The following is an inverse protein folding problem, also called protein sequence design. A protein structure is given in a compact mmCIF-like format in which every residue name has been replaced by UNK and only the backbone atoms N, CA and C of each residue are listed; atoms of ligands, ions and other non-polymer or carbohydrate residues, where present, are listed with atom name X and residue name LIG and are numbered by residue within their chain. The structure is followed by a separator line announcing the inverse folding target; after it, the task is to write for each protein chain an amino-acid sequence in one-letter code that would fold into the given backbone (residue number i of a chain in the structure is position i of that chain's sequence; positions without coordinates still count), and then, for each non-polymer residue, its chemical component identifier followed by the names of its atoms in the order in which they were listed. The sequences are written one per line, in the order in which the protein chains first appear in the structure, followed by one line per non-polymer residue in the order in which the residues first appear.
data_IF_626728010430
#
_entry.id   IF_626728010430
#
_cell.length_a   1.000
_cell.length_b   1.000
_cell.length_c   1.000
_cell.angle_alpha   90.00
_cell.angle_beta   90.00
_cell.angle_gamma   90.00
#
_symmetry.space_group_name_H-M   'P 1'
#
loop_
_entity.id
_entity.type
_entity.pdbx_description
1 polymer ?
#
# COMPACT_ATOMS: atom_id res chain seq x y z
N UNK A 1 -8.17 -25.26 -7.20
CA UNK A 1 -7.98 -25.28 -5.42
C UNK A 1 -7.22 -24.04 -5.06
N UNK A 2 -7.85 -22.77 -4.63
CA UNK A 2 -6.82 -21.64 -4.59
C UNK A 2 -6.31 -21.22 -3.14
N UNK A 3 -5.42 -21.83 -3.14
CA UNK A 3 -4.20 -21.87 -1.61
C UNK A 3 -4.73 -20.77 -1.53
N UNK A 4 -5.49 -20.84 0.20
CA UNK A 4 -5.59 -19.51 0.67
C UNK A 4 -4.17 -18.82 1.35
N UNK A 5 -3.89 -17.92 0.78
CA UNK A 5 -2.52 -17.81 1.41
C UNK A 5 -2.88 -17.51 2.89
N UNK A 6 -1.61 -17.67 3.78
CA UNK A 6 -2.19 -16.90 5.32
C UNK A 6 -1.77 -15.98 5.47
N UNK A 7 -1.52 -14.92 6.49
CA UNK A 7 -1.43 -13.69 6.74
C UNK A 7 0.13 -13.48 6.83
N UNK A 8 0.79 -14.19 7.41
CA UNK A 8 2.54 -14.09 7.41
C UNK A 8 3.28 -14.48 6.58
N UNK A 9 2.82 -15.30 5.42
CA UNK A 9 3.39 -15.37 4.34
C UNK A 9 3.23 -14.31 3.52
N UNK A 10 1.71 -13.64 3.52
CA UNK A 10 1.69 -12.28 2.60
C UNK A 10 2.64 -10.96 2.92
N UNK A 11 3.04 -11.32 3.92
CA UNK A 11 3.91 -10.25 4.99
C UNK A 11 5.16 -10.54 4.40
N UNK A 12 5.70 -11.93 4.71
CA UNK A 12 6.94 -12.01 4.31
C UNK A 12 7.22 -11.76 2.70
N UNK A 13 6.12 -12.59 2.02
CA UNK A 13 6.56 -12.15 0.13
C UNK A 13 6.62 -10.52 0.54
N UNK A 14 5.67 -9.65 1.06
CA UNK A 14 6.03 -7.81 0.81
C UNK A 14 7.51 -7.34 1.05
N UNK A 15 7.48 -8.23 2.09
CA UNK A 15 9.44 -7.84 2.63
C UNK A 15 10.34 -8.55 1.52
N UNK A 16 9.91 -9.19 0.31
CA UNK A 16 10.79 -9.88 0.19
C UNK A 16 10.78 -8.92 -1.71
N UNK A 17 9.45 -8.62 -1.73
CA UNK A 17 9.51 -7.76 -3.07
C UNK A 17 9.66 -6.22 -3.27
N UNK A 18 9.39 -5.53 -1.22
CA UNK A 18 9.10 -4.21 -1.48
C UNK A 18 10.66 -3.09 -0.28
N UNK A 19 11.01 -4.65 0.65
CA UNK A 19 11.94 -3.70 1.40
C UNK A 19 12.83 -2.88 0.27
N UNK A 20 13.06 -3.25 -1.01
CA UNK A 20 14.19 -2.50 -1.67
C UNK A 20 13.38 -1.51 -2.70
N UNK A 21 11.78 -1.78 -2.85
CA UNK A 21 11.51 -0.71 -3.76
C UNK A 21 12.04 0.75 -3.36
N UNK A 22 12.29 1.76 -4.37
CA UNK A 22 12.77 2.90 -4.09
C UNK A 22 11.79 4.03 -3.62
N UNK A 23 10.34 3.57 -3.57
CA UNK A 23 9.33 4.36 -3.08
C UNK A 23 8.62 3.63 -2.03
N UNK A 24 7.98 4.57 -1.30
CA UNK A 24 6.86 4.01 -0.10
C UNK A 24 5.83 2.76 -0.71
N UNK A 25 5.88 1.54 0.34
CA UNK A 25 5.16 0.74 -0.16
C UNK A 25 4.41 -0.27 1.62
N UNK A 26 3.05 0.11 1.60
CA UNK A 26 2.34 -0.28 2.10
C UNK A 26 1.45 -1.77 2.38
N UNK A 27 1.26 -3.02 3.06
CA UNK A 27 0.57 -4.16 2.66
C UNK A 27 -0.46 -3.62 3.63
N UNK A 28 -2.04 -3.49 3.33
CA UNK A 28 -3.21 -2.91 3.56
C UNK A 28 -3.83 -4.13 3.40
N UNK A 29 -4.75 -4.84 4.69
CA UNK A 29 -6.18 -5.24 4.54
C UNK A 29 -7.23 -4.46 4.10
N UNK A 30 -8.43 -4.89 3.99
CA UNK A 30 -9.66 -4.48 3.16
C UNK A 30 -10.35 -3.35 4.21
N UNK A 31 -10.35 -3.74 5.63
CA UNK A 31 -10.62 -3.09 6.41
C UNK A 31 -9.73 -1.75 6.80
N UNK A 32 -8.62 -1.63 6.21
CA UNK A 32 -7.79 -0.63 6.79
C UNK A 32 -6.40 -0.92 7.26
N UNK A 33 -6.59 -1.77 8.30
CA UNK A 33 -5.42 -2.12 8.69
C UNK A 33 -4.00 -2.48 8.33
N UNK A 34 -3.17 -1.55 8.34
CA UNK A 34 -1.40 -1.66 7.76
C UNK A 34 -1.17 -2.90 8.17
N UNK A 35 -0.58 -3.52 7.89
CA UNK A 35 -0.42 -5.29 7.74
C UNK A 35 1.56 -4.90 7.60
N UNK A 36 1.85 -4.36 7.07
CA UNK A 36 3.26 -4.31 6.42
C UNK A 36 4.14 -3.14 6.06
N UNK A 37 4.79 -2.83 6.23
CA UNK A 37 5.47 -1.25 5.31
C UNK A 37 6.63 -1.69 5.14
N UNK A 38 7.20 -1.00 3.83
CA UNK A 38 8.44 -1.04 3.55
C UNK A 38 9.62 -0.30 3.96
N UNK A 39 10.96 -0.46 3.94
CA UNK A 39 12.26 0.37 4.79
C UNK A 39 11.56 2.18 4.83
N UNK A 40 11.54 1.89 3.00
CA UNK A 40 11.10 3.76 2.79
C UNK A 40 9.72 4.51 3.74
N UNK A 41 8.70 3.03 3.31
CA UNK A 41 7.49 3.89 4.04
C UNK A 41 7.81 3.74 5.88
N UNK A 42 8.36 2.89 6.30
CA UNK A 42 9.32 3.30 8.05
C UNK A 42 9.62 4.25 8.30
N UNK A 43 10.39 4.92 7.30
CA UNK A 43 11.82 5.89 7.53
C UNK A 43 10.38 7.37 7.49
N UNK A 44 9.92 7.24 6.66
CA UNK A 44 8.65 8.23 6.34
C UNK A 44 7.83 7.91 7.60
N UNK A 45 7.65 7.28 8.78
CA UNK A 45 7.00 7.47 9.95
C UNK A 45 5.49 6.94 9.65
N UNK A 46 5.51 6.16 8.35
CA UNK A 46 4.51 4.92 8.34
C UNK A 46 4.72 3.60 9.44
N UNK A 47 3.70 3.04 10.11
CA UNK A 47 3.32 2.14 10.95
C UNK A 47 2.98 0.78 10.97
N UNK A 48 2.77 -0.13 11.55
CA UNK A 48 1.99 -1.44 11.25
C UNK A 48 0.76 -1.40 12.54
N UNK A 49 -0.30 -2.40 12.40
CA UNK A 49 -1.02 -2.61 13.06
C UNK A 49 -2.17 -1.00 13.26
N UNK A 50 -2.27 -0.36 12.82
CA UNK A 50 -2.79 0.76 12.76
C UNK A 50 -3.90 0.65 11.41
N UNK A 51 -4.80 1.57 11.68
CA UNK A 51 -6.09 1.97 10.44
C UNK A 51 -4.96 2.97 9.30
N UNK A 52 -4.93 3.10 8.08
CA UNK A 52 -4.41 3.82 7.35
C UNK A 52 -5.68 5.04 7.37
N UNK A 53 -6.87 4.94 7.06
CA UNK A 53 -7.54 6.12 7.41
C UNK A 53 -8.07 6.65 8.81
N UNK A 54 -7.63 6.30 9.61
CA UNK A 54 -7.08 7.10 11.20
C UNK A 54 -5.96 7.86 11.11
N UNK A 55 -4.78 7.29 10.58
CA UNK A 55 -3.68 8.43 10.40
C UNK A 55 -3.40 9.78 9.72
N UNK A 56 -3.24 10.76 10.45
CA UNK A 56 -3.45 12.24 9.83
C UNK A 56 -2.46 12.26 8.78
N UNK A 57 -2.48 13.19 7.79
CA UNK A 57 -4.19 14.34 7.51
C UNK A 57 -4.66 13.33 7.16
N UNK A 58 -5.97 13.27 8.10
CA UNK A 58 -7.16 11.96 7.56
C UNK A 58 -7.99 12.42 6.41
N UNK A 59 -7.64 14.19 6.02
CA UNK A 59 -8.30 14.88 4.58
C UNK A 59 -7.83 13.78 3.42
N UNK A 60 -6.21 13.20 3.90
CA UNK A 60 -5.72 12.59 2.53
C UNK A 60 -6.20 11.73 1.79
N UNK A 61 -7.50 11.00 2.74
CA UNK A 61 -7.89 10.06 1.96
C UNK A 61 -8.74 10.08 1.37
N UNK A 62 -9.15 11.27 1.41
CA UNK A 62 -10.79 12.30 0.55
C UNK A 62 -10.04 11.53 -1.02
N UNK A 63 -10.93 10.79 -1.45
CA UNK A 63 -10.91 10.32 -2.89
C UNK A 63 -9.61 8.81 -2.87
N UNK A 64 -8.93 8.01 -1.78
CA UNK A 64 -9.33 6.59 -1.81
C UNK A 64 -9.88 5.87 -2.27
N UNK A 65 -9.12 5.13 -3.25
CA UNK A 65 -9.66 3.93 -4.37
C UNK A 65 -9.69 3.02 -4.12
N UNK A 66 -9.12 2.35 -2.41
CA UNK A 66 -8.64 1.13 -1.96
C UNK A 66 -9.95 0.12 -2.53
N UNK A 67 -11.42 0.69 -1.78
CA UNK A 67 -12.55 -0.10 -2.29
C UNK A 67 -12.72 -0.21 -3.57
N UNK A 68 -12.18 0.71 -4.17
CA UNK A 68 -12.76 0.32 -5.85
C UNK A 68 -11.75 -0.62 -6.20
N UNK A 69 -10.67 -0.41 -6.08
CA UNK A 69 -9.48 -1.81 -6.19
C UNK A 69 -9.99 -3.13 -5.98
N UNK A 70 -10.18 -3.31 -4.72
CA UNK A 70 -10.53 -4.17 -4.58
C UNK A 70 -11.96 -4.96 -5.05
N UNK A 71 -12.78 -4.31 -5.27
CA UNK A 71 -14.31 -4.82 -6.11
C UNK A 71 -13.79 -5.03 -6.86
N UNK A 72 -13.03 -4.24 -7.97
CA UNK A 72 -12.75 -4.90 -9.47
C UNK A 72 -11.35 -5.90 -9.53
N UNK A 73 -11.09 -6.34 -8.66
CA UNK A 73 -9.70 -7.01 -8.32
C UNK A 73 -8.60 -6.76 -9.80
N UNK A 74 -8.86 -4.92 -9.28
CA UNK A 74 -7.71 -3.94 -10.38
C UNK A 74 -7.31 -3.42 -9.58
N UNK A 75 -5.98 -3.30 -10.34
CA UNK A 75 -5.50 -2.07 -9.64
C UNK A 75 -5.28 -0.61 -10.45
N UNK A 76 -5.35 0.65 -9.58
CA UNK A 76 -5.66 1.80 -9.39
C UNK A 76 -4.84 2.77 -9.58
N UNK A 77 -4.24 4.18 -10.04
CA UNK A 77 -3.42 4.96 -10.26
C UNK A 77 -4.09 5.90 -9.97
N UNK A 78 -3.61 6.83 -9.54
CA UNK A 78 -3.92 8.31 -9.75
C UNK A 78 -3.23 9.19 -9.56
N UNK A 79 -2.88 10.73 -10.26
CA UNK A 79 -2.10 11.69 -10.41
C UNK A 79 -2.75 12.56 -9.35
N UNK A 80 -1.79 13.26 -8.19
CA UNK A 80 -1.92 14.69 -7.69
C UNK A 80 -1.60 15.75 -8.55
N UNK A 81 -2.25 16.83 -8.11
CA UNK A 81 -1.51 18.40 -8.67
C UNK A 81 0.19 18.21 -8.49
N UNK A 82 0.67 18.12 -8.09
CA UNK A 82 2.15 18.25 -7.14
C UNK A 82 3.03 16.65 -8.12
N UNK A 83 2.05 16.16 -9.34
CA UNK A 83 2.52 14.74 -9.93
C UNK A 83 3.06 13.71 -9.30
N UNK A 84 2.70 13.75 -8.09
CA UNK A 84 2.88 12.01 -7.16
C UNK A 84 1.71 11.37 -7.36
N UNK A 85 2.35 10.13 -7.95
CA UNK A 85 1.42 8.96 -8.79
C UNK A 85 1.13 8.27 -6.87
N UNK A 86 -0.25 7.61 -7.03
CA UNK A 86 -0.42 6.92 -5.69
C UNK A 86 -1.20 6.00 -6.93
N UNK A 87 -1.24 4.56 -6.32
CA UNK A 87 -1.36 3.41 -6.48
C UNK A 87 -2.23 2.80 -5.52
N UNK A 88 -3.14 1.85 -6.09
CA UNK A 88 -3.65 0.84 -4.93
C UNK A 88 -3.61 -0.60 -6.37
N UNK A 89 -3.00 -1.82 -5.92
CA UNK A 89 -2.80 -2.89 -6.12
C UNK A 89 -3.30 -4.41 -5.12
N UNK A 90 -4.34 -4.75 -5.73
CA UNK A 90 -5.19 -6.14 -4.90
C UNK A 90 -3.90 -6.99 -5.28
N UNK A 91 -3.69 -7.96 -4.61
CA UNK A 91 -2.92 -9.45 -4.67
C UNK A 91 -3.52 -9.98 -5.02
N UNK A 92 -3.54 -11.25 -6.36
CA UNK A 92 -3.75 -12.43 -6.68
C UNK A 92 -4.02 -13.41 -6.29
N UNK A 93 -5.18 -14.07 -5.49
CA UNK A 93 -4.98 -15.18 -4.26
C UNK A 93 -5.54 -14.66 -3.38
N UNK A 94 -5.42 -13.39 -3.03
CA UNK A 94 -5.58 -12.66 -1.67
C UNK A 94 -6.86 -11.57 -2.12
N UNK A 95 -7.82 -11.90 -2.02
CA UNK A 95 -9.15 -10.67 -2.05
C UNK A 95 -9.32 -9.78 -1.45
N UNK A 96 -8.57 -10.42 -0.12
CA UNK A 96 -9.11 -9.21 0.63
C UNK A 96 -7.68 -8.03 1.61
N UNK A 97 -6.41 -7.91 0.45
CA UNK A 97 -5.19 -7.59 0.38
C UNK A 97 -5.27 -6.77 -0.49
N UNK A 98 -4.41 -5.53 -0.12
CA UNK A 98 -3.89 -4.68 -1.98
C UNK A 98 -2.39 -3.93 -0.98
N UNK A 99 -1.31 -3.82 -2.22
CA UNK A 99 -0.11 -2.73 -1.64
C UNK A 99 -1.29 -1.54 -2.27
N UNK A 100 -0.41 -0.57 -1.30
CA UNK A 100 -0.54 0.90 -1.44
C UNK A 100 0.40 1.48 -1.80
N UNK A 101 0.83 2.37 -2.20
CA UNK A 101 2.16 3.17 -2.32
C UNK A 101 2.08 4.79 -3.00
N UNK A 102 3.29 5.14 -3.12
CA UNK A 102 3.22 6.70 -3.85
C UNK A 102 4.62 7.01 -4.33
N UNK A 103 4.48 7.53 -5.29
CA UNK A 103 5.64 8.05 -6.39
C UNK A 103 5.99 9.05 -6.74
N UNK A 104 6.63 10.13 -6.49
CA UNK A 104 6.68 10.85 -7.10
C UNK A 104 8.30 10.91 -8.02
N UNK A 105 8.26 12.09 -9.66
CA UNK A 105 9.64 11.77 -9.50
C UNK A 105 10.44 12.78 -9.38
N UNK A 106 9.48 13.96 -8.47
CA UNK A 106 10.38 15.09 -7.90
C UNK A 106 11.36 14.78 -6.76
N UNK A 107 10.79 13.69 -6.35
CA UNK A 107 11.27 13.30 -5.02
C UNK A 107 12.59 12.68 -4.96
N UNK A 108 13.44 13.59 -4.06
CA UNK A 108 15.11 12.76 -3.25
C UNK A 108 14.77 11.71 -3.09
N UNK A 109 15.44 10.17 -3.32
CA UNK A 109 15.22 8.87 -2.85
C UNK A 109 16.36 8.98 -2.23
N UNK A 110 16.85 9.30 -1.01
CA UNK A 110 17.99 9.19 -0.08
C UNK A 110 18.25 7.82 0.09
N UNK A 111 19.53 7.58 -0.30
CA UNK A 111 19.97 5.98 -0.03
C UNK A 111 20.46 5.40 0.90
#
# INVERSE_FOLDING_TARGET
MVIKMNEEKIIEMFHVMWDNFPTRARLIRKDRHVLAVNKIAAKEGFVTGVRCIDQPPVEAHRGCEANLALREHRGRLKYTEDETLIFWAPLEGCEDVYIHGSWNKNRNIPD
#
